data_IF_799842312543
#
_entry.id   IF_799842312543
#
_cell.length_a   1.000
_cell.length_b   1.000
_cell.length_c   1.000
_cell.angle_alpha   90.00
_cell.angle_beta   90.00
_cell.angle_gamma   90.00
#
_symmetry.space_group_name_H-M   'P 1'
#
loop_
_entity.id
_entity.type
_entity.pdbx_description
1 polymer ?
#
# COMPACT_ATOMS: atom_id res chain seq x y z
N UNK A 1 10.73 -37.20 6.75
CA UNK A 1 10.29 -35.86 5.80
C UNK A 1 11.80 -34.79 6.27
N UNK A 2 12.41 -35.14 5.09
CA UNK A 2 13.45 -34.32 4.76
C UNK A 2 13.41 -33.70 3.53
N UNK A 3 12.34 -32.11 3.88
CA UNK A 3 12.32 -31.11 3.09
C UNK A 3 13.12 -30.79 2.22
N UNK A 4 13.01 -30.81 1.24
CA UNK A 4 14.10 -29.94 0.05
C UNK A 4 14.67 -28.57 0.86
N UNK A 5 15.70 -28.38 1.62
CA UNK A 5 15.46 -26.87 1.48
C UNK A 5 16.51 -26.62 0.31
N UNK A 6 15.71 -25.77 -0.05
CA UNK A 6 16.73 -24.94 -1.76
C UNK A 6 18.02 -24.02 -0.65
N UNK A 7 19.40 -24.47 -1.52
CA UNK A 7 20.34 -23.52 -0.94
C UNK A 7 20.47 -22.18 -1.36
N UNK A 8 20.23 -21.47 -0.03
CA UNK A 8 20.01 -20.17 -0.13
C UNK A 8 21.06 -19.49 -1.18
N UNK A 9 20.83 -18.98 -2.27
CA UNK A 9 21.84 -18.02 -3.35
C UNK A 9 22.48 -17.06 -2.77
N UNK A 10 23.41 -16.67 -3.36
CA UNK A 10 23.45 -14.83 -3.37
C UNK A 10 22.44 -13.74 -3.30
N UNK A 11 21.44 -14.01 -3.92
CA UNK A 11 20.27 -13.27 -4.11
C UNK A 11 19.27 -13.21 -2.92
N UNK A 12 19.26 -14.79 -2.36
CA UNK A 12 18.42 -14.81 -1.29
C UNK A 12 18.93 -13.94 0.20
N UNK A 13 20.58 -14.08 -0.14
CA UNK A 13 21.68 -13.87 1.10
C UNK A 13 21.13 -11.99 1.06
N UNK A 14 21.32 -11.20 0.26
CA UNK A 14 21.43 -10.29 -0.45
C UNK A 14 19.99 -9.23 0.27
N UNK A 15 18.97 -10.23 -0.26
CA UNK A 15 17.45 -10.19 0.03
C UNK A 15 17.00 -9.70 1.85
N UNK A 16 17.90 -10.72 2.41
CA UNK A 16 17.80 -10.94 3.63
C UNK A 16 18.37 -10.03 4.56
N UNK A 17 19.70 -9.30 3.95
CA UNK A 17 20.68 -8.22 4.41
C UNK A 17 20.03 -6.31 4.22
N UNK A 18 19.48 -6.50 2.78
CA UNK A 18 19.37 -5.29 2.36
C UNK A 18 17.50 -5.23 2.13
N UNK A 19 17.03 -6.01 1.97
CA UNK A 19 15.47 -5.87 1.73
C UNK A 19 14.47 -5.53 3.14
N UNK A 20 14.00 -4.06 2.89
CA UNK A 20 13.19 -3.88 4.71
C UNK A 20 12.30 -4.61 4.75
N UNK A 21 11.72 -5.55 3.74
CA UNK A 21 10.47 -7.04 4.25
C UNK A 21 11.30 -7.54 5.30
N UNK A 22 12.19 -8.04 4.54
CA UNK A 22 13.18 -8.94 6.16
C UNK A 22 13.82 -8.11 7.57
N UNK A 23 14.57 -6.85 7.25
CA UNK A 23 14.82 -5.89 8.14
C UNK A 23 13.97 -5.58 9.33
N UNK A 24 12.64 -5.68 9.54
CA UNK A 24 11.91 -5.07 9.58
C UNK A 24 10.69 -5.73 9.99
N UNK A 25 10.56 -6.99 10.49
CA UNK A 25 9.62 -7.72 10.29
C UNK A 25 8.26 -7.37 11.48
N UNK A 26 8.95 -6.69 12.84
CA UNK A 26 8.02 -6.01 13.81
C UNK A 26 7.18 -4.74 13.52
N UNK A 27 7.32 -4.11 12.80
CA UNK A 27 6.87 -2.76 12.48
C UNK A 27 6.65 -2.72 11.44
N UNK A 28 6.80 -3.28 9.93
CA UNK A 28 6.58 -3.01 8.82
C UNK A 28 4.69 -3.25 8.90
N UNK A 29 4.22 -4.33 9.72
CA UNK A 29 2.31 -4.66 9.98
C UNK A 29 1.83 -3.77 11.01
N UNK A 30 2.69 -3.24 11.63
CA UNK A 30 2.57 -2.17 12.86
C UNK A 30 2.34 -0.89 12.45
N UNK A 31 3.01 -0.35 10.83
CA UNK A 31 2.74 0.85 10.58
C UNK A 31 1.94 0.67 9.46
N UNK A 32 1.51 -0.19 9.89
CA UNK A 32 0.71 -0.75 8.35
C UNK A 32 1.55 0.48 6.61
N UNK A 33 2.63 0.05 6.59
CA UNK A 33 3.54 0.39 5.53
C UNK A 33 2.72 -0.13 4.34
N UNK A 34 1.60 0.93 3.52
CA UNK A 34 1.23 -0.63 2.25
C UNK A 34 2.18 -0.23 0.97
N UNK A 35 3.26 0.52 1.16
CA UNK A 35 4.28 0.67 -0.10
C UNK A 35 5.64 0.25 0.37
N UNK A 36 5.93 -1.06 0.32
CA UNK A 36 7.56 -1.62 0.98
C UNK A 36 8.50 -0.75 -0.29
N UNK A 37 8.24 -1.13 -1.57
CA UNK A 37 9.11 -0.63 -1.97
C UNK A 37 8.96 0.58 -2.48
N UNK A 38 8.47 1.44 -2.16
CA UNK A 38 7.84 2.72 -2.74
C UNK A 38 9.28 3.63 -2.52
N UNK A 39 9.92 4.44 -3.74
CA UNK A 39 11.37 5.14 -3.49
C UNK A 39 10.72 6.50 -2.94
N UNK A 40 11.74 7.09 -2.25
CA UNK A 40 11.00 8.26 -1.74
C UNK A 40 11.13 9.35 -2.56
N UNK A 41 11.64 9.68 -4.06
CA UNK A 41 11.22 10.57 -5.22
C UNK A 41 9.59 9.82 -5.91
N UNK A 42 9.14 8.63 -5.74
CA UNK A 42 8.35 8.06 -5.82
C UNK A 42 6.62 8.46 -4.78
N UNK A 43 7.09 8.29 -3.93
CA UNK A 43 6.30 8.88 -2.94
C UNK A 43 6.37 10.85 -3.22
N UNK A 44 7.47 10.88 -3.23
CA UNK A 44 6.93 12.53 -3.95
C UNK A 44 6.25 12.97 -4.71
N UNK A 45 6.53 12.33 -5.60
CA UNK A 45 5.63 12.30 -6.74
C UNK A 45 4.15 12.19 -6.87
N UNK A 46 4.26 10.83 -6.52
CA UNK A 46 2.68 10.64 -5.56
C UNK A 46 1.66 11.35 -4.82
N UNK A 47 2.57 11.84 -3.57
CA UNK A 47 1.71 12.54 -3.00
C UNK A 47 1.44 14.09 -3.93
N UNK A 48 2.00 14.52 -4.71
CA UNK A 48 1.98 15.98 -5.55
C UNK A 48 1.16 15.38 -6.48
N UNK A 49 0.81 14.30 -6.91
CA UNK A 49 -0.07 13.83 -8.39
C UNK A 49 -1.73 13.46 -7.87
N UNK A 50 -1.66 12.16 -6.74
CA UNK A 50 -2.59 11.89 -6.21
C UNK A 50 -3.30 12.70 -5.38
N UNK A 51 -4.76 12.55 -6.08
CA UNK A 51 -5.83 13.59 -5.24
C UNK A 51 -6.78 12.39 -4.29
N UNK A 52 -7.08 13.30 -3.23
CA UNK A 52 -7.74 11.69 -2.36
C UNK A 52 -8.93 12.02 -2.60
N UNK A 53 -9.60 10.55 -2.85
CA UNK A 53 -11.34 10.63 -3.29
C UNK A 53 -12.17 11.51 -2.80
N UNK A 54 -11.82 12.16 -1.01
CA UNK A 54 -12.78 13.00 -0.96
C UNK A 54 -12.74 14.37 -1.46
N UNK A 55 -11.45 14.27 -2.18
CA UNK A 55 -11.20 15.64 -2.60
C UNK A 55 -11.76 16.16 -4.33
N UNK A 56 -12.87 14.99 -4.36
CA UNK A 56 -13.20 14.78 -5.83
C UNK A 56 -14.69 15.10 -5.79
N UNK A 57 -15.41 16.03 -6.73
CA UNK A 57 -16.69 16.15 -6.76
C UNK A 57 -17.29 15.17 -6.90
N UNK A 58 -18.90 14.85 -6.34
CA UNK A 58 -19.57 13.55 -7.13
C UNK A 58 -19.64 13.64 -8.52
N UNK A 59 -19.75 14.25 -9.29
CA UNK A 59 -19.12 14.08 -10.97
C UNK A 59 -18.43 13.05 -11.34
N UNK A 60 -17.42 13.49 -10.52
CA UNK A 60 -15.83 12.83 -10.63
C UNK A 60 -15.59 11.67 -10.19
N UNK A 61 -16.34 11.47 -9.34
CA UNK A 61 -16.40 10.27 -8.32
C UNK A 61 -17.36 9.14 -8.84
N UNK A 62 -18.23 9.37 -9.54
CA UNK A 62 -19.45 8.26 -10.61
C UNK A 62 -17.80 7.96 -11.86
N UNK A 63 -17.30 9.14 -12.54
CA UNK A 63 -16.50 8.96 -13.74
C UNK A 63 -15.01 7.33 -13.41
N UNK A 64 -14.74 7.70 -12.08
CA UNK A 64 -13.96 6.77 -11.26
C UNK A 64 -14.36 5.39 -11.06
N UNK A 65 -15.96 5.30 -10.91
CA UNK A 65 -16.68 3.90 -10.43
C UNK A 65 -16.91 3.95 -9.45
N UNK A 66 -16.22 5.16 -8.61
CA UNK A 66 -17.06 5.35 -7.17
C UNK A 66 -18.40 4.81 -6.85
N UNK A 67 -18.85 4.21 -6.02
CA UNK A 67 -19.80 3.73 -5.93
C UNK A 67 -20.61 4.73 -4.32
N UNK A 68 -21.29 5.82 -4.74
CA UNK A 68 -21.52 6.85 -3.54
C UNK A 68 -22.80 6.29 -3.05
N UNK A 69 -22.78 5.54 -2.11
CA UNK A 69 -23.64 5.07 -0.87
C UNK A 69 -24.38 6.51 -0.37
N UNK A 70 -25.53 7.36 -0.70
CA UNK A 70 -26.30 7.77 0.23
C UNK A 70 -27.00 7.46 1.46
N UNK A 71 -26.40 7.27 2.20
CA UNK A 71 -26.99 7.15 3.64
C UNK A 71 -27.95 8.37 3.75
N UNK A 72 -29.43 8.05 4.20
CA UNK A 72 -30.25 9.08 3.85
C UNK A 72 -30.27 9.69 5.33
N UNK A 73 -29.09 9.91 6.04
CA UNK A 73 -28.30 10.98 7.17
C UNK A 73 -27.35 11.42 7.25
N UNK A 74 -26.46 11.66 5.48
CA UNK A 74 -25.62 12.54 5.43
C UNK A 74 -24.26 12.41 6.13
N UNK A 75 -23.86 11.04 5.94
CA UNK A 75 -22.74 10.79 6.71
C UNK A 75 -22.02 9.88 6.21
N UNK A 76 -20.58 10.29 5.48
CA UNK A 76 -20.10 9.26 4.80
C UNK A 76 -19.02 7.88 5.33
N UNK A 77 -19.80 7.07 4.91
CA UNK A 77 -18.98 5.60 5.41
C UNK A 77 -18.48 4.97 4.48
N UNK A 78 -17.32 5.00 4.51
CA UNK A 78 -16.37 4.01 3.25
C UNK A 78 -15.82 2.98 4.23
N UNK A 79 -15.95 2.20 3.93
CA UNK A 79 -14.94 1.36 4.48
C UNK A 79 -14.09 0.96 3.50
N UNK A 80 -12.51 1.50 3.96
CA UNK A 80 -11.37 0.96 2.95
C UNK A 80 -11.41 -0.43 3.57
#
# INVERSE_FOLDING_TARGET
>A
MIGNRREEDQADLWLREHDPYYLDKSNSKKKKLERFYETPEQEHRRVQMELPFSSLSMSQMLEVGIEVKTDAGGGFSGNI
#
